data_IF_596442336192
#
_entry.id   IF_596442336192
#
_cell.length_a   1.000
_cell.length_b   1.000
_cell.length_c   1.000
_cell.angle_alpha   90.00
_cell.angle_beta   90.00
_cell.angle_gamma   90.00
#
_symmetry.space_group_name_H-M   'P 1'
#
loop_
_entity.id
_entity.type
_entity.pdbx_description
1 polymer ?
#
# COMPACT_ATOMS: atom_id res chain seq x y z
N UNK A 1 9.01 0.33 -7.35
CA UNK A 1 10.09 0.25 -6.63
C UNK A 1 9.15 -1.01 -5.76
N UNK A 2 10.10 -2.15 -5.84
CA UNK A 2 10.13 -3.51 -5.32
C UNK A 2 9.91 -3.66 -3.74
N UNK A 3 9.10 -3.92 -3.43
CA UNK A 3 9.51 -4.12 -1.66
C UNK A 3 9.93 -5.74 -1.61
N UNK A 4 10.60 -5.91 -0.85
CA UNK A 4 11.50 -7.25 -0.82
C UNK A 4 11.16 -7.99 0.88
N UNK A 5 10.39 -8.21 1.27
CA UNK A 5 10.67 -9.11 2.83
C UNK A 5 11.37 -10.35 3.08
N UNK A 6 12.40 -9.79 3.21
CA UNK A 6 13.60 -10.50 3.97
C UNK A 6 13.42 -10.98 5.14
N UNK A 7 14.23 -11.90 5.57
CA UNK A 7 14.38 -13.01 6.85
C UNK A 7 15.71 -12.41 7.57
N UNK A 8 16.23 -11.57 8.21
CA UNK A 8 17.57 -12.16 8.80
C UNK A 8 17.80 -13.45 9.50
N UNK A 9 19.51 -13.34 9.27
CA UNK A 9 19.78 -14.62 9.80
C UNK A 9 19.66 -14.74 10.89
N UNK A 10 19.11 -16.23 11.54
CA UNK A 10 19.01 -16.29 12.77
C UNK A 10 19.93 -15.90 14.20
N UNK A 11 19.52 -15.22 15.08
CA UNK A 11 20.19 -14.56 16.08
C UNK A 11 21.11 -13.15 15.65
N UNK A 12 21.00 -13.10 14.92
CA UNK A 12 21.35 -11.49 14.41
C UNK A 12 20.12 -9.98 13.75
N UNK A 13 20.25 -9.49 13.70
CA UNK A 13 19.21 -8.16 13.06
C UNK A 13 20.36 -7.55 11.52
N UNK A 14 21.40 -8.50 11.60
CA UNK A 14 21.86 -8.35 10.06
C UNK A 14 21.12 -8.77 8.72
N UNK A 15 21.20 -7.80 7.83
CA UNK A 15 20.69 -8.25 6.90
C UNK A 15 21.73 -8.39 5.26
N UNK A 16 22.73 -8.75 6.05
CA UNK A 16 24.08 -9.07 5.52
C UNK A 16 24.35 -10.73 4.80
N UNK A 17 25.00 -11.25 4.09
CA UNK A 17 25.46 -12.44 3.19
C UNK A 17 24.19 -13.67 2.97
N UNK A 18 23.73 -13.67 4.93
CA UNK A 18 23.30 -15.08 4.91
C UNK A 18 21.52 -14.75 5.15
N UNK A 19 21.15 -13.65 4.40
CA UNK A 19 19.58 -12.92 4.63
C UNK A 19 18.65 -13.76 3.33
N UNK A 20 17.97 -13.82 3.77
CA UNK A 20 16.71 -14.78 2.59
C UNK A 20 15.65 -13.84 1.87
N UNK A 21 15.93 -13.72 1.06
CA UNK A 21 14.46 -13.03 0.32
C UNK A 21 13.16 -13.65 0.48
N UNK A 22 12.06 -13.64 1.12
CA UNK A 22 10.90 -14.68 1.47
C UNK A 22 9.85 -14.36 0.61
N UNK A 23 10.36 -12.97 -0.33
CA UNK A 23 8.59 -12.53 -0.98
C UNK A 23 9.14 -11.24 -1.36
N UNK A 24 8.60 -11.20 -2.95
CA UNK A 24 8.89 -9.73 -3.29
C UNK A 24 7.52 -9.44 -3.74
N UNK A 25 7.35 -8.15 -3.69
CA UNK A 25 5.99 -7.21 -4.34
C UNK A 25 6.75 -6.32 -5.33
N UNK A 26 6.88 -6.53 -6.69
CA UNK A 26 7.09 -5.81 -7.88
C UNK A 26 7.23 -4.04 -7.97
N UNK A 27 5.60 -3.96 -7.66
CA UNK A 27 5.45 -3.02 -7.64
C UNK A 27 4.36 -2.29 -5.96
N UNK A 28 5.01 -2.67 -4.92
CA UNK A 28 4.81 -2.83 -3.72
C UNK A 28 4.92 -1.40 -2.67
N UNK A 29 5.67 -0.64 -3.41
CA UNK A 29 5.96 0.55 -3.03
C UNK A 29 4.83 1.43 -3.66
N UNK A 30 4.36 1.27 -5.22
CA UNK A 30 3.64 2.45 -5.65
C UNK A 30 2.17 1.92 -4.75
N UNK A 31 1.87 0.25 -4.92
CA UNK A 31 0.71 0.42 -4.20
C UNK A 31 0.41 0.43 -2.45
N UNK A 32 1.67 1.25 -1.85
CA UNK A 32 1.35 1.25 -0.51
C UNK A 32 1.16 2.87 -0.92
N UNK A 33 1.98 3.88 -1.93
CA UNK A 33 1.19 5.43 -2.08
C UNK A 33 -0.16 5.01 -2.83
N UNK A 34 -0.07 4.41 -3.30
CA UNK A 34 -2.08 4.03 -3.65
C UNK A 34 -2.84 4.10 -2.33
N UNK A 35 -2.69 3.14 -1.54
CA UNK A 35 -3.25 2.94 0.12
C UNK A 35 -3.16 4.46 0.81
N UNK A 36 -1.87 4.53 0.85
CA UNK A 36 -2.15 6.18 1.33
C UNK A 36 -2.96 6.92 0.71
N UNK A 37 -3.08 7.40 -0.56
CA UNK A 37 -4.05 8.56 -2.10
C UNK A 37 -5.28 7.93 -1.54
N UNK A 38 -6.17 6.68 -1.17
CA UNK A 38 -7.28 5.95 -1.05
C UNK A 38 -7.60 6.42 0.55
N UNK A 39 -6.54 6.50 1.70
CA UNK A 39 -7.08 7.35 3.28
C UNK A 39 -7.51 8.46 2.85
N UNK A 40 -6.75 9.18 2.19
CA UNK A 40 -6.95 10.39 1.66
C UNK A 40 -7.70 10.66 1.22
N UNK A 41 -8.86 10.30 0.77
CA UNK A 41 -10.14 10.31 0.58
C UNK A 41 -11.01 10.25 1.23
N UNK A 42 -11.17 9.38 2.78
CA UNK A 42 -11.89 9.26 3.67
C UNK A 42 -11.43 9.63 5.30
N UNK A 43 -10.15 9.48 5.55
CA UNK A 43 -9.67 9.57 6.56
C UNK A 43 -8.38 10.11 6.46
N UNK A 44 -7.47 11.48 6.09
CA UNK A 44 -6.90 12.17 6.53
C UNK A 44 -5.61 12.12 7.75
N UNK A 45 -6.65 11.78 9.12
CA UNK A 45 -5.44 11.35 10.28
C UNK A 45 -4.74 9.75 9.78
N UNK A 46 -5.25 8.92 9.58
CA UNK A 46 -4.93 7.43 9.16
C UNK A 46 -4.03 7.62 7.70
N UNK A 47 -4.02 8.34 6.83
CA UNK A 47 -2.88 8.42 5.81
C UNK A 47 -1.52 9.88 6.50
N UNK A 48 -2.11 10.59 7.09
CA UNK A 48 -1.07 11.15 8.28
C UNK A 48 0.41 9.85 9.21
N UNK A 49 -0.84 9.29 9.60
CA UNK A 49 0.02 8.02 10.36
C UNK A 49 1.07 6.86 9.13
N UNK A 50 0.26 6.92 8.37
CA UNK A 50 1.08 5.70 7.82
C UNK A 50 2.32 6.71 6.76
N UNK A 51 1.73 8.16 6.66
CA UNK A 51 3.60 8.82 6.03
C UNK A 51 4.19 8.72 7.16
N UNK A 52 3.87 9.05 8.50
CA UNK A 52 4.67 9.03 9.59
C UNK A 52 5.54 7.44 10.01
N UNK A 53 5.13 6.87 9.37
CA UNK A 53 5.60 5.38 9.51
C UNK A 53 6.44 5.65 8.54
N UNK A 54 6.68 5.66 7.03
CA UNK A 54 7.45 5.55 6.15
C UNK A 54 8.64 6.75 6.27
N UNK A 55 8.74 7.95 6.76
CA UNK A 55 9.44 8.73 7.33
C UNK A 55 10.22 8.18 8.19
N UNK A 56 9.74 7.81 9.56
CA UNK A 56 10.60 7.09 10.26
C UNK A 56 11.67 5.96 9.97
N UNK A 57 10.46 4.66 9.16
CA UNK A 57 11.37 3.66 8.51
C UNK A 57 12.71 4.06 7.64
N UNK A 58 12.43 5.15 6.92
CA UNK A 58 13.65 5.93 6.09
C UNK A 58 14.55 6.82 6.46
N UNK A 59 14.74 7.16 7.95
CA UNK A 59 15.76 7.92 8.64
C UNK A 59 16.20 7.03 9.92
N UNK A 60 15.53 5.71 10.11
CA UNK A 60 16.53 5.10 11.16
C UNK A 60 17.24 4.19 10.55
N UNK A 61 17.30 3.85 9.51
CA UNK A 61 18.22 3.31 8.55
C UNK A 61 19.84 3.44 8.48
N UNK A 62 19.79 4.97 8.65
CA UNK A 62 21.39 6.13 8.87
C UNK A 62 21.82 5.97 6.95
N UNK A 63 21.89 5.27 6.47
CA UNK A 63 22.05 5.15 4.96
C UNK A 63 20.74 5.67 4.08
N UNK A 64 20.13 5.87 4.59
CA UNK A 64 18.61 6.61 3.37
C UNK A 64 18.04 5.27 3.14
N UNK A 65 18.23 4.01 3.14
CA UNK A 65 17.26 2.56 2.77
C UNK A 65 16.77 2.44 3.75
N UNK A 66 15.24 2.74 2.40
CA UNK A 66 13.66 1.82 3.48
C UNK A 66 13.58 1.04 4.33
N UNK A 67 13.51 0.70 5.24
CA UNK A 67 13.38 0.02 5.99
C UNK A 67 12.54 -0.56 7.11
N UNK A 68 11.44 -1.52 7.20
CA UNK A 68 10.02 -1.63 8.07
C UNK A 68 10.36 -2.65 8.59
N UNK A 69 10.70 -2.45 10.32
CA UNK A 69 10.75 -3.73 10.97
C UNK A 69 9.95 -4.10 11.76
N UNK A 70 9.41 -5.08 12.64
CA UNK A 70 8.01 -6.04 13.26
C UNK A 70 6.94 -5.09 13.78
N UNK A 71 7.87 -4.34 14.54
CA UNK A 71 6.52 -2.59 15.22
C UNK A 71 5.92 -1.96 13.76
N UNK A 72 6.64 -1.33 13.01
CA UNK A 72 6.35 -0.62 12.25
C UNK A 72 5.16 -1.36 11.10
N UNK A 73 6.00 -2.76 10.85
CA UNK A 73 5.03 -3.36 9.81
C UNK A 73 3.96 -4.23 10.40
N UNK A 74 3.82 -4.10 11.60
CA UNK A 74 2.35 -4.30 12.20
C UNK A 74 1.39 -3.22 12.41
N UNK A 75 2.54 -2.24 12.63
CA UNK A 75 1.46 -0.88 12.53
C UNK A 75 0.89 -0.84 11.15
N UNK A 76 1.27 -0.59 10.46
CA UNK A 76 1.29 -0.54 8.51
C UNK A 76 0.20 -1.38 8.72
N UNK A 77 0.29 -2.82 8.80
CA UNK A 77 -1.02 -3.67 8.37
C UNK A 77 -2.54 -3.34 9.51
N UNK A 78 -2.14 -2.77 10.32
CA UNK A 78 -3.14 -2.23 11.30
C UNK A 78 -3.74 -1.05 10.19
N UNK A 79 -2.52 -0.46 10.20
CA UNK A 79 -3.61 0.89 9.16
C UNK A 79 -3.96 0.64 7.61
N UNK A 80 -3.66 -0.22 7.08
CA UNK A 80 -4.12 -0.82 5.90
C UNK A 80 -5.05 -1.51 5.67
N UNK A 81 -5.31 -1.69 6.44
CA UNK A 81 -6.77 -2.71 6.90
C UNK A 81 -7.99 -1.95 7.01
N UNK A 82 -9.29 -2.20 6.03
CA UNK A 82 -10.10 -1.88 5.91
C UNK A 82 -10.54 -0.56 5.24
N UNK A 83 -9.53 -0.42 4.11
CA UNK A 83 -9.30 0.66 3.49
C UNK A 83 -10.64 0.68 2.84
N UNK A 84 -10.89 -0.36 1.65
CA UNK A 84 -11.72 -0.42 1.22
C UNK A 84 -12.91 -0.98 1.48
N UNK A 85 -13.63 -0.99 2.60
CA UNK A 85 -14.63 -0.54 3.28
C UNK A 85 -15.12 0.58 4.18
N UNK A 86 -13.87 1.44 4.08
CA UNK A 86 -13.99 2.62 4.38
C UNK A 86 -14.67 3.49 2.91
N UNK A 87 -13.96 3.22 1.87
CA UNK A 87 -14.33 3.56 0.71
C UNK A 87 -15.69 2.95 0.18
N UNK A 88 -16.25 2.07 0.41
CA UNK A 88 -17.46 1.56 -0.05
C UNK A 88 -18.81 2.18 1.25
N UNK A 89 -18.45 2.73 2.44
CA UNK A 89 -19.35 2.87 3.68
C UNK A 89 -19.05 4.48 3.17
N UNK A 90 -17.98 5.14 2.83
CA UNK A 90 -18.20 6.36 2.45
C UNK A 90 -18.89 7.14 0.81
N UNK A 91 -19.26 5.70 0.00
CA UNK A 91 -20.29 5.51 -0.92
C UNK A 91 -19.70 6.65 -2.30
N UNK A 92 -18.12 5.77 -2.24
CA UNK A 92 -17.32 6.66 -3.20
C UNK A 92 -17.15 5.32 -4.50
N UNK A 93 -17.93 4.24 -4.13
CA UNK A 93 -17.91 3.28 -5.22
C UNK A 93 -19.45 2.27 -4.79
N UNK A 94 -20.06 1.84 -5.51
CA UNK A 94 -21.17 0.86 -5.39
C UNK A 94 -20.85 -0.70 -4.85
N UNK A 95 -21.69 -1.20 -4.56
CA UNK A 95 -21.75 -2.53 -3.95
C UNK A 95 -20.47 -3.41 -4.95
N UNK A 96 -20.58 -3.01 -5.99
CA UNK A 96 -19.78 -4.00 -7.13
C UNK A 96 -18.58 -2.75 -7.41
N UNK A 97 -18.54 -1.91 -6.37
CA UNK A 97 -16.62 -1.48 -6.86
C UNK A 97 -17.35 -0.45 -7.69
N UNK A 98 -17.91 0.31 -8.35
CA UNK A 98 -18.28 0.86 -9.22
C UNK A 98 -18.36 2.50 -8.74
N UNK A 99 -17.54 3.41 -8.89
CA UNK A 99 -17.63 4.61 -9.32
C UNK A 99 -18.43 5.09 -10.60
N UNK A 100 -19.44 6.00 -9.48
CA UNK A 100 -20.43 6.49 -10.52
C UNK A 100 -19.73 7.73 -11.85
N UNK A 101 -20.22 7.37 -12.69
CA UNK A 101 -19.82 8.04 -13.79
C UNK A 101 -19.44 9.76 -13.51
N UNK A 102 -20.75 10.30 -13.26
CA UNK A 102 -20.40 11.52 -13.02
C UNK A 102 -18.88 12.04 -12.13
N UNK A 103 -18.62 11.15 -11.55
CA UNK A 103 -17.82 11.03 -10.20
C UNK A 103 -16.01 10.96 -10.61
N UNK A 104 -16.04 10.36 -11.72
CA UNK A 104 -15.12 9.94 -12.65
C UNK A 104 -13.89 10.70 -12.55
N UNK A 105 -13.76 11.93 -13.03
CA UNK A 105 -13.14 12.62 -13.46
C UNK A 105 -12.69 13.33 -12.22
N UNK A 106 -13.46 13.61 -10.71
CA UNK A 106 -13.33 14.46 -10.07
C UNK A 106 -12.68 13.50 -9.19
N UNK A 107 -12.51 12.18 -9.07
CA UNK A 107 -12.30 11.07 -8.52
C UNK A 107 -10.83 10.72 -9.30
N UNK A 108 -10.40 10.81 -10.55
CA UNK A 108 -9.30 10.86 -11.22
C UNK A 108 -8.37 12.04 -11.12
N UNK A 109 -8.91 13.25 -10.84
CA UNK A 109 -7.79 14.10 -9.95
C UNK A 109 -7.68 13.78 -9.13
N UNK A 110 -7.94 13.08 -8.01
CA UNK A 110 -7.39 12.78 -6.39
C UNK A 110 -6.84 11.40 -6.46
N UNK A 111 -7.03 11.02 -7.21
CA UNK A 111 -6.45 9.18 -7.33
C UNK A 111 -5.67 8.98 -8.84
N UNK A 112 -4.65 9.56 -8.70
CA UNK A 112 -3.76 9.73 -10.39
C UNK A 112 -3.57 8.25 -11.25
N UNK A 113 -3.71 6.95 -10.13
CA UNK A 113 -4.02 5.66 -10.01
C UNK A 113 -4.85 5.13 -10.79
N UNK A 114 -6.24 5.96 -10.68
CA UNK A 114 -6.94 5.75 -11.56
C UNK A 114 -7.01 5.69 -13.30
N UNK A 115 -6.56 4.57 -13.94
CA UNK A 115 -6.61 4.65 -15.33
C UNK A 115 -7.75 5.20 -16.07
N UNK A 116 -8.17 5.95 -16.40
CA UNK A 116 -9.38 6.65 -16.92
C UNK A 116 -8.52 7.65 -18.83
N UNK A 117 -7.67 6.61 -19.25
CA UNK A 117 -7.08 7.11 -20.74
C UNK A 117 -8.02 7.05 -21.58
N UNK A 118 -8.36 7.28 -22.29
CA UNK A 118 -9.37 7.89 -23.70
C UNK A 118 -9.32 6.12 -24.41
N UNK A 119 -8.59 5.03 -24.89
CA UNK A 119 -8.71 3.87 -25.10
C UNK A 119 -9.65 3.08 -24.36
N UNK A 120 -9.91 3.00 -22.74
CA UNK A 120 -11.08 2.48 -22.01
C UNK A 120 -12.69 2.95 -22.31
N UNK A 121 -13.55 1.72 -21.82
CA UNK A 121 -14.48 1.84 -22.32
C UNK A 121 -14.54 2.63 -20.80
N UNK A 122 -16.73 2.97 -20.80
CA UNK A 122 -17.11 4.00 -20.06
C UNK A 122 -16.97 2.50 -18.93
N UNK A 123 -17.31 1.69 -19.23
CA UNK A 123 -17.95 0.36 -18.15
C UNK A 123 -15.94 0.22 -17.14
N UNK A 124 -15.25 -0.26 -18.01
CA UNK A 124 -13.73 -0.38 -17.45
C UNK A 124 -13.54 1.32 -16.29
N UNK A 125 -13.69 2.34 -17.22
CA UNK A 125 -13.23 3.41 -15.80
C UNK A 125 -14.32 3.55 -14.60
N UNK A 126 -15.41 2.89 -14.46
CA UNK A 126 -16.28 2.75 -13.64
C UNK A 126 -15.55 1.90 -12.59
N UNK A 127 -15.00 0.85 -12.89
CA UNK A 127 -13.89 -0.07 -12.53
C UNK A 127 -12.45 0.15 -12.23
N UNK A 128 -11.95 1.28 -12.46
CA UNK A 128 -10.68 1.84 -11.89
C UNK A 128 -10.29 1.84 -10.91
N UNK A 129 -11.14 2.62 -10.21
CA UNK A 129 -10.83 2.12 -8.28
C UNK A 129 -10.41 1.10 -7.78
N UNK A 130 -11.65 0.33 -8.06
CA UNK A 130 -11.55 -1.15 -7.72
C UNK A 130 -9.92 -1.79 -7.87
N UNK A 131 -9.68 -1.64 -9.17
CA UNK A 131 -8.24 -2.12 -9.76
C UNK A 131 -7.00 -1.09 -8.10
N UNK A 132 -7.17 -0.38 -7.62
CA UNK A 132 -6.39 0.51 -6.52
C UNK A 132 -6.91 0.39 -5.55
N UNK A 133 -8.03 -0.41 -4.91
CA UNK A 133 -8.39 -0.45 -3.87
C UNK A 133 -7.37 -2.38 -4.01
N UNK A 134 -7.72 -3.02 -4.82
CA UNK A 134 -7.05 -4.36 -4.80
C UNK A 134 -5.78 -4.24 -4.95
N UNK A 135 -4.91 -2.89 -5.35
CA UNK A 135 -3.53 -3.25 -5.12
C UNK A 135 -3.17 -2.87 -3.79
N UNK A 136 -4.37 -1.91 -2.76
CA UNK A 136 -4.22 -1.34 -1.36
C UNK A 136 -4.20 -2.74 -0.65
N UNK A 137 -5.11 -3.72 -0.91
CA UNK A 137 -5.28 -5.07 -0.83
C UNK A 137 -3.93 -5.84 -0.41
N UNK A 138 -3.73 -5.96 -1.84
CA UNK A 138 -1.94 -6.90 -2.32
C UNK A 138 -1.21 -6.39 -1.25
N UNK A 139 -0.65 -5.35 -1.41
CA UNK A 139 0.39 -4.66 -0.27
C UNK A 139 0.16 -4.84 1.07
N UNK A 140 -1.10 -4.72 1.91
CA UNK A 140 -1.65 -5.30 2.77
C UNK A 140 -1.43 -6.48 2.92
N UNK A 141 -1.67 -7.88 2.53
CA UNK A 141 -1.54 -8.83 3.01
C UNK A 141 -0.02 -9.72 2.33
N UNK A 142 0.91 -8.62 1.66
CA UNK A 142 2.42 -8.89 1.33
C UNK A 142 2.92 -8.47 2.67
N UNK A 143 2.58 -7.28 3.54
CA UNK A 143 3.47 -7.02 4.70
C UNK A 143 2.66 -8.11 5.32
N UNK A 144 1.38 -8.09 5.78
CA UNK A 144 0.85 -9.05 6.91
C UNK A 144 1.49 -10.46 6.76
N UNK A 145 2.09 -10.98 5.82
CA UNK A 145 2.58 -11.96 5.56
C UNK A 145 4.09 -12.20 6.04
N UNK A 146 4.71 -10.67 5.73
CA UNK A 146 6.13 -10.06 6.17
C UNK A 146 5.93 -10.21 7.53
N UNK A 147 4.96 -9.80 8.43
CA UNK A 147 4.80 -10.13 9.97
C UNK A 147 4.87 -11.11 10.55
N UNK A 148 3.86 -12.21 9.78
CA UNK A 148 3.87 -13.78 10.13
C UNK A 148 4.78 -14.44 9.93
N UNK A 149 6.18 -13.96 9.16
CA UNK A 149 7.70 -14.48 8.88
C UNK A 149 8.76 -14.02 9.20
N UNK A 150 8.26 -12.95 10.08
CA UNK A 150 9.34 -12.07 11.08
C UNK A 150 10.43 -11.84 10.52
N UNK A 151 9.78 -11.02 9.04
CA UNK A 151 10.91 -10.32 8.51
C UNK A 151 10.99 -8.69 8.41
N UNK A 152 12.05 -8.35 8.17
CA UNK A 152 11.98 -7.43 7.67
C UNK A 152 11.65 -6.74 5.69
N UNK A 153 11.14 -5.86 6.28
CA UNK A 153 10.80 -5.02 4.98
C UNK A 153 11.59 -4.26 4.38
N UNK A 154 12.43 -4.02 2.67
CA UNK A 154 13.05 -3.35 2.30
C UNK A 154 12.90 -3.00 1.03
N UNK A 155 13.27 -1.22 0.36
CA UNK A 155 12.94 -1.16 -0.76
C UNK A 155 13.95 -1.40 -1.58
N UNK A 156 14.19 -1.80 -2.72
CA UNK A 156 14.52 -1.67 -3.89
C UNK A 156 14.34 -1.45 -5.34
#
# INVERSE_FOLDING_TARGET
MTLYAIRPAPGTDSLDDDAEIVAESRYGWQFLEQAVTLWRLVDNSRADEIEAIIDRASLSAGDGELRFHGPDLRELVRLLTGVDDAIVDAEIVDQHWRVPAARLQELGRRVPAMDLTTERSLEDKTHALAEVMINAVSIRNFLSNAVGADCVVVLG
#
